data_IF_560423447838
#
_entry.id   IF_560423447838
#
_cell.length_a   1.000
_cell.length_b   1.000
_cell.length_c   1.000
_cell.angle_alpha   90.00
_cell.angle_beta   90.00
_cell.angle_gamma   90.00
#
_symmetry.space_group_name_H-M   'P 1'
#
loop_
_entity.id
_entity.type
_entity.pdbx_description
1 polymer ?
#
# COMPACT_ATOMS: atom_id res chain seq x y z
N UNK A 1 14.61 -20.21 17.34
CA UNK A 1 13.62 -19.25 15.84
C UNK A 1 12.65 -19.03 15.43
N UNK A 2 11.60 -18.49 15.47
CA UNK A 2 11.57 -17.73 15.94
C UNK A 2 9.53 -17.75 16.89
N UNK A 3 9.09 -17.14 18.00
CA UNK A 3 7.79 -17.09 18.25
C UNK A 3 7.08 -16.30 18.17
N UNK A 4 5.61 -16.83 17.74
CA UNK A 4 4.07 -15.90 17.59
C UNK A 4 2.79 -17.36 18.13
N UNK A 5 3.64 -17.23 19.35
CA UNK A 5 2.08 -18.01 19.91
C UNK A 5 1.14 -16.78 20.02
N UNK A 6 0.09 -16.89 19.56
CA UNK A 6 -0.91 -16.14 19.26
C UNK A 6 -2.09 -16.86 20.72
N UNK A 7 -1.45 -17.05 21.68
CA UNK A 7 -1.88 -17.81 23.09
C UNK A 7 -2.96 -16.66 23.99
N UNK A 8 -2.89 -15.70 23.97
CA UNK A 8 -3.77 -14.42 24.72
C UNK A 8 -4.89 -14.38 23.99
N UNK A 9 -6.32 -14.57 24.81
CA UNK A 9 -7.39 -14.04 24.13
C UNK A 9 -7.46 -12.77 25.02
N UNK A 10 -6.69 -11.51 24.90
CA UNK A 10 -7.00 -10.24 25.07
C UNK A 10 -7.84 -9.86 24.58
N UNK A 11 -9.05 -9.14 25.28
CA UNK A 11 -9.94 -7.81 25.10
C UNK A 11 -9.12 -6.86 24.65
N UNK A 12 -7.90 -6.44 24.29
CA UNK A 12 -7.67 -5.25 23.59
C UNK A 12 -7.54 -6.15 22.13
N UNK A 13 -7.81 -5.57 21.00
CA UNK A 13 -7.33 -5.61 19.60
C UNK A 13 -5.87 -5.13 19.99
N UNK A 14 -5.02 -6.06 19.30
CA UNK A 14 -3.32 -5.38 18.85
C UNK A 14 -3.96 -4.33 18.05
N UNK A 15 -3.32 -3.21 17.71
CA UNK A 15 -3.72 -2.54 16.33
C UNK A 15 -2.32 -3.40 15.34
N UNK A 16 -3.03 -4.25 13.97
CA UNK A 16 -1.97 -4.41 13.06
C UNK A 16 -1.61 -3.43 12.53
N UNK A 17 -1.12 -3.47 11.18
CA UNK A 17 -0.85 -2.58 10.18
C UNK A 17 -2.60 -2.32 9.33
N UNK A 18 -2.60 -1.38 9.26
CA UNK A 18 -4.36 -0.74 8.81
C UNK A 18 -5.23 -1.07 9.35
N UNK A 19 -6.63 -0.76 9.49
CA UNK A 19 -7.53 -0.76 10.24
C UNK A 19 -8.10 -2.07 10.05
N UNK A 20 -8.04 -2.28 8.68
CA UNK A 20 -8.84 -3.53 8.05
C UNK A 20 -7.88 -4.58 7.68
N UNK A 21 -6.55 -4.66 7.91
CA UNK A 21 -5.83 -5.78 7.92
C UNK A 21 -5.14 -5.61 6.12
N UNK A 22 -5.41 -6.40 5.43
CA UNK A 22 -4.33 -6.65 4.23
C UNK A 22 -5.28 -5.85 3.51
N UNK A 23 -5.04 -4.47 2.86
CA UNK A 23 -6.29 -3.75 2.18
C UNK A 23 -6.00 -3.40 0.92
N UNK A 24 -4.84 -4.16 0.47
CA UNK A 24 -4.56 -3.73 -0.63
C UNK A 24 -5.25 -4.50 -2.36
N UNK A 25 -6.16 -5.22 -1.75
CA UNK A 25 -6.87 -6.09 -2.94
C UNK A 25 -8.31 -5.19 -3.31
N UNK A 26 -8.78 -3.90 -2.41
CA UNK A 26 -10.00 -3.43 -2.30
C UNK A 26 -9.92 -2.47 -3.33
N UNK A 27 -8.36 -2.35 -4.06
CA UNK A 27 -8.55 -1.23 -5.55
C UNK A 27 -8.74 -1.74 -6.60
N UNK A 28 -9.68 -0.53 -6.87
CA UNK A 28 -9.55 -0.84 -8.37
C UNK A 28 -8.83 0.18 -9.15
N UNK A 29 -8.22 0.80 -8.80
CA UNK A 29 -7.01 1.77 -9.09
C UNK A 29 -6.06 2.42 -8.73
N UNK A 30 -4.75 2.73 -8.57
CA UNK A 30 -3.64 3.08 -7.75
C UNK A 30 -3.00 3.61 -8.18
N UNK A 31 -2.14 4.74 -7.40
CA UNK A 31 -1.48 6.28 -7.52
C UNK A 31 -0.28 5.62 -8.01
N UNK A 32 0.09 6.17 -9.26
CA UNK A 32 1.40 6.07 -9.77
C UNK A 32 2.38 7.33 -9.41
N UNK A 33 3.41 7.88 -8.74
CA UNK A 33 3.47 9.28 -8.22
C UNK A 33 4.80 9.52 -9.71
N UNK A 34 5.00 10.58 -9.81
CA UNK A 34 5.69 10.89 -11.29
C UNK A 34 6.63 11.58 -10.05
N UNK A 35 8.06 11.13 -9.99
CA UNK A 35 9.40 11.32 -9.54
C UNK A 35 9.18 13.13 -10.36
N UNK A 36 9.11 13.40 -11.66
CA UNK A 36 9.95 14.40 -12.18
C UNK A 36 8.92 15.78 -12.14
N UNK A 37 7.42 15.73 -11.45
CA UNK A 37 6.73 16.44 -11.07
C UNK A 37 6.65 16.28 -9.47
N UNK A 38 7.27 15.97 -9.26
CA UNK A 38 7.17 15.71 -7.16
C UNK A 38 8.00 16.48 -6.80
N UNK A 39 7.48 18.00 -5.89
CA UNK A 39 8.13 19.24 -5.27
C UNK A 39 9.36 18.48 -4.06
N UNK A 40 8.97 17.50 -3.14
CA UNK A 40 10.24 17.09 -2.46
C UNK A 40 11.47 16.25 -3.47
N UNK A 41 10.74 15.33 -4.42
CA UNK A 41 12.09 14.77 -4.97
C UNK A 41 12.49 15.88 -5.92
N UNK A 42 11.82 17.14 -6.78
CA UNK A 42 12.69 18.24 -7.38
C UNK A 42 13.87 19.05 -6.44
N UNK A 43 13.41 19.54 -5.20
CA UNK A 43 13.84 19.93 -4.21
C UNK A 43 15.14 19.40 -3.18
N UNK A 44 14.83 18.19 -3.43
CA UNK A 44 15.76 17.56 -2.38
C UNK A 44 15.53 17.96 -0.73
N UNK A 45 14.32 18.40 -0.70
CA UNK A 45 13.82 18.48 0.96
C UNK A 45 12.35 18.13 1.21
N UNK A 46 11.96 18.12 2.48
CA UNK A 46 10.95 17.60 2.98
C UNK A 46 9.53 18.81 2.69
N UNK A 47 9.49 19.28 1.91
CA UNK A 47 8.58 20.57 1.86
C UNK A 47 7.06 20.21 1.35
N UNK A 48 6.46 19.31 1.14
CA UNK A 48 5.11 19.41 0.51
C UNK A 48 4.37 17.77 1.44
N UNK A 49 5.19 16.76 0.90
CA UNK A 49 4.26 15.43 2.03
C UNK A 49 2.93 15.66 2.12
N UNK A 50 1.89 16.62 1.56
CA UNK A 50 0.97 16.32 1.61
C UNK A 50 0.12 15.47 1.42
N UNK A 51 0.64 14.47 0.36
CA UNK A 51 -0.11 12.65 0.01
C UNK A 51 -0.03 12.28 1.22
N UNK A 52 1.21 12.28 2.06
CA UNK A 52 1.37 11.76 3.38
C UNK A 52 0.91 11.91 4.55
N UNK A 53 0.44 13.55 4.49
CA UNK A 53 -0.21 13.91 5.40
C UNK A 53 -1.99 13.65 5.48
N UNK A 54 -2.28 13.32 3.99
CA UNK A 54 -4.13 13.40 3.95
C UNK A 54 -3.89 11.74 3.36
N UNK A 55 -3.64 10.78 3.85
CA UNK A 55 -3.89 10.01 3.40
C UNK A 55 -4.26 8.68 4.33
N UNK A 56 -5.45 8.46 4.86
CA UNK A 56 -6.16 8.04 5.80
C UNK A 56 -5.69 6.65 6.06
N UNK A 57 -5.17 5.54 5.81
CA UNK A 57 -4.78 4.62 5.65
C UNK A 57 -3.32 4.62 6.23
N UNK A 58 -2.50 6.04 6.19
CA UNK A 58 -1.42 6.36 6.35
C UNK A 58 0.47 4.81 5.80
N UNK A 59 -0.48 4.88 4.09
CA UNK A 59 0.39 4.12 3.63
C UNK A 59 1.51 4.50 2.49
N UNK A 60 1.44 5.41 2.83
CA UNK A 60 2.55 6.30 2.24
C UNK A 60 3.63 7.17 3.25
N UNK A 61 4.83 6.69 2.61
CA UNK A 61 6.06 7.20 3.54
C UNK A 61 6.59 8.36 3.32
N UNK A 62 7.36 9.14 4.50
CA UNK A 62 7.57 10.73 4.41
C UNK A 62 9.42 10.35 4.13
N UNK A 63 9.57 9.56 3.00
CA UNK A 63 11.22 9.27 2.38
C UNK A 63 11.11 10.18 1.12
N UNK A 64 12.20 10.84 0.65
CA UNK A 64 12.66 11.60 -0.55
C UNK A 64 13.61 10.03 -1.42
N UNK A 65 13.00 9.44 -2.34
CA UNK A 65 11.17 9.93 -3.18
C UNK A 65 10.44 9.16 -1.77
N UNK A 66 9.08 9.79 -1.86
CA UNK A 66 7.86 9.28 -1.04
C UNK A 66 7.61 7.67 -1.97
N UNK A 67 7.24 6.51 -0.89
CA UNK A 67 7.24 5.24 -1.20
C UNK A 67 5.83 5.04 -0.58
N UNK A 68 4.85 4.42 -1.92
CA UNK A 68 3.28 4.01 -1.62
C UNK A 68 3.66 2.37 -0.81
N UNK A 69 2.94 2.13 0.19
CA UNK A 69 2.51 0.72 0.75
C UNK A 69 1.04 0.00 -0.41
N UNK A 70 1.43 -0.35 -1.45
CA UNK A 70 0.69 -1.58 -1.80
C UNK A 70 -0.58 -2.72 -1.69
N UNK A 71 0.32 -3.04 -0.37
CA UNK A 71 -0.29 -4.14 0.42
C UNK A 71 -1.46 -3.48 1.10
N UNK A 72 -1.58 -2.56 1.50
CA UNK A 72 -2.36 -1.41 2.23
C UNK A 72 -3.49 -0.75 1.74
N UNK A 73 -2.66 -0.11 0.59
CA UNK A 73 -3.50 0.97 -0.59
C UNK A 73 -5.02 0.57 -1.04
N UNK A 74 -5.77 1.51 -0.44
CA UNK A 74 -7.12 1.22 -0.80
C UNK A 74 -7.80 1.67 -2.29
N UNK A 75 -6.29 2.86 -2.31
CA UNK A 75 -6.37 3.08 -3.90
C UNK A 75 -8.19 4.41 -4.05
N UNK A 76 -8.27 5.14 -2.72
CA UNK A 76 -8.98 6.23 -2.88
C UNK A 76 -9.09 7.84 -2.99
N UNK A 77 -7.83 7.83 -4.08
CA UNK A 77 -7.25 8.89 -4.48
C UNK A 77 -7.35 10.15 -3.93
N UNK A 78 -7.45 9.97 -2.35
CA UNK A 78 -7.51 11.86 -1.98
C UNK A 78 -5.96 12.21 -1.99
N UNK A 79 -4.88 11.50 -1.94
CA UNK A 79 -3.23 11.61 -2.36
C UNK A 79 -3.49 12.62 -3.58
N UNK A 80 -3.88 11.79 -4.84
CA UNK A 80 -4.13 12.73 -6.08
C UNK A 80 -4.72 13.82 -6.04
N UNK A 81 -6.26 13.94 -5.89
CA UNK A 81 -6.90 15.31 -5.10
C UNK A 81 -5.75 16.52 -4.58
N UNK A 82 -5.27 15.72 -3.42
CA UNK A 82 -4.33 16.81 -2.63
C UNK A 82 -3.36 17.32 -3.17
N UNK A 83 -2.67 16.90 -3.98
CA UNK A 83 -1.09 16.92 -4.69
C UNK A 83 -1.04 18.26 -5.46
N UNK A 84 -0.76 19.25 -5.09
CA UNK A 84 -0.44 20.52 -5.59
C UNK A 84 -0.22 21.04 -7.02
N UNK A 85 0.85 20.01 -7.34
CA UNK A 85 2.00 20.09 -8.60
C UNK A 85 0.82 18.80 -9.14
N UNK A 86 -0.27 18.09 -9.02
CA UNK A 86 -1.05 16.84 -9.90
C UNK A 86 0.15 15.90 -10.07
N UNK A 87 1.28 15.74 -9.36
CA UNK A 87 2.26 14.41 -9.76
C UNK A 87 1.90 13.12 -9.65
N UNK A 88 0.46 12.61 -9.25
CA UNK A 88 0.17 11.57 -8.95
C UNK A 88 -1.08 11.39 -9.92
N UNK A 89 -0.95 10.06 -10.33
CA UNK A 89 -1.99 9.66 -11.19
C UNK A 89 -2.27 8.54 -11.11
N UNK A 90 -3.65 8.20 -10.81
CA UNK A 90 -4.62 7.05 -11.10
C UNK A 90 -4.52 6.01 -12.26
N UNK A 91 -4.42 5.05 -12.20
CA UNK A 91 -3.99 4.06 -13.13
C UNK A 91 -4.94 2.82 -12.35
N UNK A 92 -5.63 2.36 -13.85
CA UNK A 92 -6.33 0.98 -13.22
C UNK A 92 -5.62 -0.16 -12.91
N UNK A 93 -5.24 -0.97 -12.12
CA UNK A 93 -4.89 -1.99 -11.62
C UNK A 93 -4.61 -3.24 -12.63
N UNK A 94 -5.42 -3.29 -14.00
CA UNK A 94 -5.41 -4.08 -14.92
C UNK A 94 -4.47 -3.68 -15.87
N UNK A 95 -3.93 -2.58 -16.19
CA UNK A 95 -3.03 -2.00 -16.72
C UNK A 95 -1.45 -2.28 -16.38
N UNK A 96 -1.46 -3.30 -15.49
CA UNK A 96 -0.08 -3.59 -15.37
C UNK A 96 0.73 -3.69 -16.17
N UNK A 97 2.20 -3.43 -15.95
CA UNK A 97 2.97 -3.96 -16.87
C UNK A 97 3.66 -5.51 -15.97
N UNK A 98 3.78 -6.75 -16.51
CA UNK A 98 3.02 -7.78 -15.84
C UNK A 98 4.81 -7.88 -14.87
N UNK A 99 4.82 -7.75 -13.81
CA UNK A 99 5.69 -8.32 -12.85
C UNK A 99 4.83 -8.81 -11.59
N UNK A 100 4.87 -10.11 -10.94
CA UNK A 100 4.69 -11.16 -10.11
C UNK A 100 4.12 -10.90 -9.05
N UNK A 101 3.13 -11.04 -9.06
CA UNK A 101 2.10 -11.59 -8.01
C UNK A 101 2.38 -13.23 -8.56
N UNK A 102 3.35 -13.67 -7.88
CA UNK A 102 3.73 -15.34 -7.36
C UNK A 102 2.81 -16.14 -7.58
N UNK A 103 1.93 -16.51 -8.97
CA UNK A 103 0.46 -17.52 -9.23
C UNK A 103 0.20 -18.06 -7.35
N UNK A 104 -0.93 -18.00 -7.09
CA UNK A 104 -1.62 -18.66 -5.62
C UNK A 104 -1.37 -19.77 -6.74
N UNK A 105 -0.46 -20.30 -6.41
CA UNK A 105 -0.26 -21.84 -6.69
C UNK A 105 -0.77 -22.00 -5.14
N UNK A 106 -1.92 -22.31 -5.30
CA UNK A 106 -3.12 -23.71 -4.62
C UNK A 106 -2.02 -24.88 -5.57
N UNK A 107 -0.52 -25.05 -4.56
CA UNK A 107 0.08 -26.17 -5.23
C UNK A 107 -0.90 -27.10 -4.56
N UNK A 108 -2.02 -27.54 -5.41
CA UNK A 108 -2.67 -28.81 -5.37
C UNK A 108 -1.55 -30.54 -5.56
N UNK A 109 -0.39 -30.11 -4.94
CA UNK A 109 0.67 -31.09 -5.19
C UNK A 109 1.30 -31.68 -3.73
N UNK A 110 0.31 -31.76 -2.73
CA UNK A 110 0.09 -32.50 -1.36
C UNK A 110 -1.03 -32.40 -0.85
N UNK A 111 -0.99 -34.12 -0.24
CA UNK A 111 -2.03 -34.64 -0.20
C UNK A 111 -3.01 -34.05 0.98
N UNK A 112 -3.75 -33.11 0.75
CA UNK A 112 -5.17 -32.45 1.72
C UNK A 112 -5.85 -33.49 2.09
N UNK A 113 -6.27 -34.44 3.01
CA UNK A 113 -7.45 -35.29 3.35
C UNK A 113 -8.88 -34.29 3.67
N UNK A 114 -9.38 -33.71 2.62
CA UNK A 114 -10.75 -33.55 3.08
C UNK A 114 -11.62 -34.41 4.27
N UNK A 115 -11.07 -34.39 5.58
CA UNK A 115 -11.81 -34.52 6.91
C UNK A 115 -11.87 -33.19 7.73
#
# INVERSE_FOLDING_TARGET
>A
MGTRDYRYKTSHSLSGPGDGGRTGSWRVQRPIIDLERCTPVKRGSEACFICWLYCPDAVISRTIPPTIDYEYCKGCAICAEECPTKAITMVDETERPEEVDTPDTCSFEGPRPCT
#
